data_IF_341235884759
#
_entry.id   IF_341235884759
#
_cell.length_a   1.000
_cell.length_b   1.000
_cell.length_c   1.000
_cell.angle_alpha   90.00
_cell.angle_beta   90.00
_cell.angle_gamma   90.00
#
_symmetry.space_group_name_H-M   'P 1'
#
loop_
_entity.id
_entity.type
_entity.pdbx_description
1 polymer ?
#
# COMPACT_ATOMS: atom_id res chain seq x y z
N UNK A 1 25.88 6.94 5.37
CA UNK A 1 24.55 7.21 6.07
C UNK A 1 24.24 5.84 4.93
N UNK A 2 23.05 4.95 5.77
CA UNK A 2 22.89 4.00 5.44
C UNK A 2 21.10 4.29 4.85
N UNK A 3 20.45 4.12 3.51
CA UNK A 3 19.25 4.26 2.92
C UNK A 3 18.59 3.31 4.11
N UNK A 4 17.57 4.23 4.55
CA UNK A 4 16.79 3.74 5.28
C UNK A 4 15.55 3.24 4.00
N UNK A 5 16.02 2.00 3.89
CA UNK A 5 15.09 1.05 3.17
C UNK A 5 15.74 -0.12 2.37
N UNK A 6 17.19 -0.18 2.08
CA UNK A 6 18.03 -1.19 1.99
C UNK A 6 18.06 -2.24 2.85
N UNK A 7 17.27 -2.78 4.04
CA UNK A 7 17.58 -3.81 4.96
C UNK A 7 16.65 -4.65 4.59
N UNK A 8 17.06 -6.27 4.96
CA UNK A 8 16.34 -7.32 4.30
C UNK A 8 14.99 -7.41 5.18
N UNK A 9 13.91 -6.84 3.90
CA UNK A 9 12.31 -6.85 4.72
C UNK A 9 12.03 -8.82 5.17
N UNK A 10 11.33 -8.46 6.30
CA UNK A 10 11.35 -9.88 6.85
C UNK A 10 10.14 -10.89 5.73
N UNK A 11 10.43 -12.01 5.76
CA UNK A 11 9.13 -12.79 5.20
C UNK A 11 7.83 -12.46 5.54
N UNK A 12 6.59 -12.66 4.97
CA UNK A 12 5.60 -12.28 5.38
C UNK A 12 4.48 -12.17 4.33
N UNK A 13 3.29 -11.64 4.88
CA UNK A 13 1.98 -11.17 3.74
C UNK A 13 1.46 -9.86 4.17
N UNK A 14 2.32 -8.63 3.31
CA UNK A 14 1.77 -7.29 3.63
C UNK A 14 2.04 -6.73 2.07
N UNK A 15 1.90 -5.77 1.87
CA UNK A 15 2.64 -4.70 0.82
C UNK A 15 3.33 -3.26 1.58
N UNK A 16 4.07 -2.52 1.11
CA UNK A 16 4.42 -1.27 1.20
C UNK A 16 4.05 -0.28 0.26
N UNK A 17 4.04 0.63 0.21
CA UNK A 17 3.96 1.84 -0.61
C UNK A 17 5.82 1.98 -1.66
N UNK A 18 5.63 1.56 -2.89
CA UNK A 18 7.26 1.20 -3.79
C UNK A 18 7.72 3.06 -3.86
N UNK A 19 8.93 2.89 -3.47
CA UNK A 19 9.65 4.34 -3.10
C UNK A 19 11.18 3.83 -4.25
N UNK A 20 10.82 4.96 -5.18
CA UNK A 20 11.97 4.52 -6.15
C UNK A 20 11.56 3.54 -7.28
N UNK A 21 12.31 3.40 -8.46
CA UNK A 21 11.69 2.35 -9.51
C UNK A 21 11.73 1.08 -9.30
N UNK A 22 12.09 0.31 -8.13
CA UNK A 22 12.26 -1.14 -8.23
C UNK A 22 11.72 -1.70 -6.69
N UNK A 23 10.79 -2.74 -6.35
CA UNK A 23 10.80 -3.41 -4.96
C UNK A 23 12.16 -3.48 -4.61
N UNK A 24 11.69 -3.98 -2.57
CA UNK A 24 13.29 -4.64 -2.01
C UNK A 24 13.05 -5.99 -3.00
N UNK A 25 14.07 -6.55 -2.46
CA UNK A 25 14.41 -8.06 -2.15
C UNK A 25 13.29 -8.94 -1.66
N UNK A 26 12.75 -9.98 -2.56
CA UNK A 26 11.43 -10.56 -2.26
C UNK A 26 10.07 -10.24 -2.80
N UNK A 27 10.39 -8.92 -2.66
CA UNK A 27 8.57 -8.33 -3.24
C UNK A 27 8.45 -8.60 -4.76
N UNK A 28 6.93 -8.65 -5.18
CA UNK A 28 6.52 -8.57 -6.34
C UNK A 28 6.23 -6.93 -6.66
N UNK A 29 5.90 -6.56 -7.62
CA UNK A 29 5.56 -5.25 -7.95
C UNK A 29 3.95 -5.17 -8.35
N UNK A 30 2.85 -3.73 -8.08
CA UNK A 30 1.83 -4.11 -8.70
C UNK A 30 1.00 -2.62 -8.39
N UNK A 31 0.32 -2.51 -8.95
CA UNK A 31 -0.12 -1.15 -8.75
C UNK A 31 -1.84 -0.81 -8.82
N UNK A 32 -2.50 0.20 -8.39
CA UNK A 32 -4.13 0.61 -7.85
C UNK A 32 -4.09 2.15 -8.93
N UNK A 33 -4.56 1.94 -9.66
CA UNK A 33 -5.24 3.29 -10.51
C UNK A 33 -6.64 3.37 -9.99
N UNK A 34 -6.57 4.65 -9.94
CA UNK A 34 -7.99 5.52 -9.55
C UNK A 34 -7.90 6.28 -10.64
N UNK A 35 -9.06 6.13 -11.06
CA UNK A 35 -9.93 7.41 -12.73
C UNK A 35 -10.45 8.56 -11.35
N UNK A 36 -10.06 9.58 -10.93
CA UNK A 36 -10.20 10.53 -9.96
C UNK A 36 -11.02 11.43 -11.11
N UNK A 37 -11.85 12.17 -10.14
CA UNK A 37 -13.33 12.99 -10.40
C UNK A 37 -12.71 13.87 -11.93
N UNK A 38 -13.06 13.97 -13.26
CA UNK A 38 -12.63 14.48 -13.89
C UNK A 38 -13.98 16.10 -14.28
N UNK A 39 -14.89 16.15 -13.51
CA UNK A 39 -15.01 17.37 -12.47
C UNK A 39 -15.23 17.78 -11.41
N UNK A 40 -14.41 19.11 -11.34
CA UNK A 40 -14.07 20.04 -9.94
C UNK A 40 -13.10 18.74 -9.26
N UNK A 41 -12.07 18.15 -9.92
CA UNK A 41 -10.93 17.78 -9.68
C UNK A 41 -10.03 18.67 -8.58
N UNK A 42 -9.72 17.88 -7.69
CA UNK A 42 -9.05 18.59 -6.45
C UNK A 42 -7.60 18.33 -6.08
N UNK A 43 -7.06 17.11 -7.17
CA UNK A 43 -6.22 16.16 -7.00
C UNK A 43 -4.78 17.76 -6.90
N UNK A 44 -3.80 17.10 -5.92
CA UNK A 44 -2.67 17.45 -5.35
C UNK A 44 -1.51 16.54 -4.89
N UNK A 45 -0.36 16.85 -5.47
CA UNK A 45 0.39 16.39 -4.64
C UNK A 45 1.71 17.45 -3.71
N UNK A 46 2.47 16.50 -2.81
CA UNK A 46 3.41 17.83 -2.26
C UNK A 46 4.29 16.81 -1.36
N UNK A 47 5.36 17.59 -1.23
CA UNK A 47 6.41 16.49 -0.53
C UNK A 47 6.86 15.04 -1.54
N UNK A 48 7.59 14.45 -0.06
CA UNK A 48 7.94 12.81 -0.66
C UNK A 48 6.91 12.12 -0.91
N UNK A 49 6.17 11.51 -2.00
CA UNK A 49 5.54 10.88 -2.53
C UNK A 49 5.98 9.49 -2.98
N UNK A 50 5.19 8.63 -2.97
CA UNK A 50 5.58 6.80 -3.68
C UNK A 50 5.35 7.22 -4.91
N UNK A 51 6.55 6.34 -5.42
CA UNK A 51 6.53 5.97 -7.06
C UNK A 51 4.90 5.73 -7.78
N UNK A 52 4.80 6.82 -8.63
CA UNK A 52 3.63 6.33 -9.21
C UNK A 52 3.16 7.63 -10.12
N UNK A 53 2.20 7.25 -10.87
CA UNK A 53 1.46 8.90 -11.53
C UNK A 53 0.56 9.70 -10.92
N UNK A 54 0.76 11.28 -10.76
CA UNK A 54 0.20 11.51 -10.12
C UNK A 54 -0.48 13.06 -11.05
N UNK A 55 -1.70 13.01 -11.98
CA UNK A 55 -1.88 13.86 -13.14
C UNK A 55 -3.28 14.24 -12.37
N UNK A 56 -3.84 14.05 -13.79
CA UNK A 56 -6.09 14.38 -13.54
C UNK A 56 -6.06 13.11 -12.68
N UNK A 57 -5.33 11.63 -12.99
CA UNK A 57 -5.73 10.81 -12.36
C UNK A 57 -4.59 10.19 -11.65
N UNK A 58 -4.69 9.42 -10.91
CA UNK A 58 -3.85 9.27 -9.49
C UNK A 58 -3.31 7.14 -10.01
N UNK A 59 -2.33 6.93 -10.02
CA UNK A 59 -1.56 5.44 -10.18
C UNK A 59 -0.90 5.48 -9.01
N UNK A 60 -0.04 4.63 -7.57
CA UNK A 60 0.22 4.34 -7.01
C UNK A 60 0.86 2.89 -7.21
N UNK A 61 2.37 2.69 -7.51
CA UNK A 61 3.06 1.51 -7.07
C UNK A 61 2.88 1.22 -5.54
N UNK A 62 2.99 -0.01 -5.89
CA UNK A 62 3.51 -1.13 -4.66
C UNK A 62 4.35 -2.30 -4.69
N UNK A 63 4.82 -2.30 -3.62
CA UNK A 63 6.00 -3.79 -3.56
C UNK A 63 4.92 -4.50 -2.51
N UNK A 64 4.19 -5.43 -3.12
CA UNK A 64 4.07 -6.81 -2.03
C UNK A 64 4.65 -8.08 -1.96
N UNK A 65 4.99 -8.72 -0.56
CA UNK A 65 5.21 -9.68 -0.32
C UNK A 65 4.17 -11.10 0.13
N UNK A 66 4.14 -12.26 -0.34
CA UNK A 66 3.47 -13.46 0.27
C UNK A 66 4.20 -14.61 0.69
N UNK A 67 5.38 -14.17 1.02
CA UNK A 67 6.41 -15.93 0.95
C UNK A 67 6.27 -15.89 2.57
N UNK A 68 5.22 -15.31 3.36
CA UNK A 68 5.31 -15.80 4.32
C UNK A 68 3.96 -15.78 5.40
N UNK A 69 3.83 -16.25 6.83
CA UNK A 69 2.34 -16.20 7.39
C UNK A 69 2.35 -14.57 7.84
N UNK A 70 1.10 -14.26 7.23
CA UNK A 70 0.59 -13.16 8.55
C UNK A 70 0.46 -13.26 10.14
N UNK A 71 0.25 -14.87 10.44
CA UNK A 71 0.00 -14.98 11.65
C UNK A 71 1.53 -15.27 12.42
N UNK A 72 3.02 -15.65 11.72
CA UNK A 72 3.76 -15.31 12.05
C UNK A 72 4.33 -13.20 12.48
N UNK A 73 5.07 -13.58 13.91
CA UNK A 73 5.58 -12.58 14.07
C UNK A 73 6.45 -12.44 13.27
N UNK A 74 7.07 -11.20 13.00
CA UNK A 74 8.14 -10.52 11.82
C UNK A 74 8.74 -9.44 12.83
N UNK A 75 9.83 -9.07 12.27
CA UNK A 75 10.70 -7.86 13.37
C UNK A 75 10.78 -6.86 12.54
N UNK A 76 10.10 -5.82 12.52
CA UNK A 76 10.09 -4.27 12.00
C UNK A 76 11.02 -3.21 13.05
N UNK A 77 11.66 -2.19 12.51
CA UNK A 77 12.03 -0.90 13.44
C UNK A 77 10.61 -0.33 14.20
N UNK A 78 10.20 -0.73 15.24
CA UNK A 78 9.47 -0.45 16.17
C UNK A 78 9.69 1.42 17.28
N UNK A 79 10.38 1.96 16.81
CA UNK A 79 10.46 3.23 17.36
C UNK A 79 9.68 4.14 17.60
N UNK A 80 8.91 4.16 16.09
CA UNK A 80 8.20 5.27 15.46
C UNK A 80 6.88 3.95 14.83
N UNK A 81 6.01 4.73 14.78
CA UNK A 81 4.26 4.09 14.19
C UNK A 81 4.62 4.08 12.83
N UNK A 82 4.36 3.02 12.36
CA UNK A 82 3.82 2.68 10.91
C UNK A 82 2.77 2.07 10.15
N UNK A 83 2.44 2.14 8.97
CA UNK A 83 1.33 1.49 7.56
C UNK A 83 2.22 0.60 7.67
N UNK A 84 1.54 -1.13 7.28
CA UNK A 84 1.89 -1.97 6.26
C UNK A 84 -0.01 -2.10 5.58
N UNK A 85 0.04 -2.38 4.72
CA UNK A 85 -1.28 -2.75 3.95
C UNK A 85 -1.22 -4.14 3.52
N UNK A 86 -2.57 -4.54 4.41
CA UNK A 86 -3.06 -5.84 4.12
C UNK A 86 -3.16 -6.43 2.90
N UNK A 87 -2.52 -7.43 2.41
CA UNK A 87 -2.01 -8.45 1.09
C UNK A 87 -2.84 -9.27 0.84
N UNK A 88 -2.85 -10.60 1.01
CA UNK A 88 -3.95 -11.49 0.48
C UNK A 88 -4.04 -12.36 1.77
N UNK A 89 -3.45 -11.94 2.95
CA UNK A 89 -4.17 -12.87 4.35
C UNK A 89 -5.54 -11.82 4.82
N UNK A 90 -6.70 -12.76 5.80
CA UNK A 90 -7.50 -12.29 6.74
C UNK A 90 -7.33 -11.45 7.60
N UNK A 91 -5.93 -11.32 8.02
CA UNK A 91 -5.38 -10.26 9.03
C UNK A 91 -4.29 -9.55 8.84
N UNK A 92 -4.22 -8.39 9.28
CA UNK A 92 -2.75 -8.01 8.71
C UNK A 92 -1.66 -9.06 9.76
N UNK A 93 -0.63 -8.33 8.94
CA UNK A 93 0.81 -9.32 9.37
C UNK A 93 1.03 -8.75 10.66
N UNK A 94 1.59 -9.83 11.57
CA UNK A 94 1.80 -9.50 13.26
C UNK A 94 3.13 -8.84 12.92
N UNK A 95 3.36 -7.76 13.87
CA UNK A 95 4.97 -7.40 14.06
C UNK A 95 4.91 -7.88 15.67
N UNK A 96 6.35 -8.21 16.00
CA UNK A 96 6.92 -8.37 17.18
C UNK A 96 7.18 -6.91 17.47
N UNK A 97 6.62 -7.26 19.16
CA UNK A 97 6.43 -5.64 20.11
C UNK A 97 5.65 -4.04 19.43
N UNK A 98 4.74 -4.81 18.80
CA UNK A 98 3.83 -3.63 18.34
C UNK A 98 2.24 -3.95 18.42
N UNK A 99 1.23 -3.12 18.45
CA UNK A 99 -0.15 -3.50 18.47
C UNK A 99 -0.27 -3.19 17.33
N UNK A 100 -1.63 -3.76 16.77
CA UNK A 100 -2.19 -3.59 15.60
C UNK A 100 -3.78 -3.42 15.15
N UNK A 101 -3.83 -2.20 14.50
CA UNK A 101 -5.09 -1.66 14.57
C UNK A 101 -5.41 -1.83 12.84
N UNK A 102 -6.39 -2.52 12.09
CA UNK A 102 -6.58 -1.96 10.97
C UNK A 102 -7.81 -1.45 10.27
N UNK A 103 -7.00 -0.42 9.46
CA UNK A 103 -7.96 1.19 8.89
C UNK A 103 -8.28 1.02 7.37
N UNK A 104 -9.37 1.24 7.45
CA UNK A 104 -10.06 1.37 5.87
C UNK A 104 -10.08 3.02 5.43
N UNK A 105 -9.04 3.13 3.92
CA UNK A 105 -9.51 4.24 3.52
C UNK A 105 -10.33 4.23 2.00
N UNK A 106 -11.35 4.76 2.40
CA UNK A 106 -12.25 4.91 1.47
C UNK A 106 -11.50 5.95 0.30
N UNK A 107 -11.62 5.70 -1.27
CA UNK A 107 -11.77 7.30 -2.05
C UNK A 107 -12.77 7.26 -2.59
N UNK A 108 -12.96 8.51 -2.79
CA UNK A 108 -14.35 9.11 -3.87
C UNK A 108 -13.98 9.43 -5.10
N UNK A 109 -14.49 8.27 -5.78
CA UNK A 109 -13.72 7.93 -7.17
C UNK A 109 -14.77 8.59 -8.68
N UNK A 110 -14.68 8.18 -9.68
CA UNK A 110 -15.27 8.88 -10.68
C UNK A 110 -16.45 8.65 -10.41
N UNK A 111 -17.88 9.61 -10.17
CA UNK A 111 -19.06 8.82 -10.17
C UNK A 111 -19.74 8.20 -11.61
N UNK A 112 -19.11 8.51 -12.90
CA UNK A 112 -19.63 8.55 -14.28
C UNK A 112 -17.99 7.84 -14.66
N UNK A 113 -18.49 6.32 -15.81
CA UNK A 113 -17.44 6.50 -16.45
C UNK A 113 -16.27 5.44 -16.16
N UNK A 114 -16.16 5.42 -14.45
CA UNK A 114 -15.14 5.00 -13.98
C UNK A 114 -14.51 4.12 -14.22
N UNK A 115 -13.13 3.76 -14.78
CA UNK A 115 -11.90 3.17 -15.31
C UNK A 115 -10.93 3.04 -13.94
N UNK A 116 -10.74 3.01 -12.88
CA UNK A 116 -10.24 1.76 -11.90
C UNK A 116 -10.30 0.37 -12.06
N UNK A 117 -8.46 0.73 -11.72
CA UNK A 117 -8.11 -0.64 -12.37
C UNK A 117 -6.81 -1.39 -11.69
N UNK A 118 -6.38 -2.19 -11.22
CA UNK A 118 -5.35 -2.75 -10.60
C UNK A 118 -4.77 -4.07 -11.66
N UNK A 119 -3.98 -3.90 -10.81
CA UNK A 119 -2.66 -4.97 -11.62
C UNK A 119 -1.16 -4.93 -10.39
N UNK A 120 -0.65 -6.49 -11.14
CA UNK A 120 0.44 -6.95 -10.35
C UNK A 120 0.36 -7.00 -8.86
N UNK A 121 0.96 -7.83 -8.08
CA UNK A 121 0.97 -7.70 -6.46
C UNK A 121 0.46 -5.99 -5.88
N UNK A 122 -0.44 -6.11 -5.60
CA UNK A 122 -0.97 -4.96 -5.16
C UNK A 122 -1.96 -5.10 -3.40
N UNK A 123 -1.97 -3.66 -2.55
CA UNK A 123 -2.70 -4.17 -1.45
C UNK A 123 -4.53 -5.14 -2.04
N UNK A 124 -4.75 -5.43 -0.32
CA UNK A 124 -6.11 -5.89 -0.50
C UNK A 124 -7.33 -4.75 -0.66
N UNK A 125 -7.86 -4.54 -2.10
CA UNK A 125 -8.49 -3.80 -2.20
C UNK A 125 -9.82 -4.03 -2.85
N UNK A 126 -11.06 -3.48 -2.36
CA UNK A 126 -12.74 -3.76 -2.25
C UNK A 126 -13.51 -2.31 -2.82
N UNK A 127 -14.58 -2.74 -3.28
CA UNK A 127 -15.09 -1.88 -4.45
C UNK A 127 -15.04 -1.49 -5.60
N UNK A 128 -15.45 -0.87 -6.63
CA UNK A 128 -15.33 -0.95 -7.68
C UNK A 128 -16.00 0.56 -8.49
N UNK A 129 -16.48 1.36 -7.32
CA UNK A 129 -16.48 2.84 -7.58
C UNK A 129 -15.69 3.77 -7.31
N UNK A 130 -15.60 3.12 -6.28
CA UNK A 130 -15.22 3.58 -4.97
C UNK A 130 -13.43 2.59 -4.50
N UNK A 131 -12.61 2.84 -4.24
CA UNK A 131 -11.81 2.17 -4.11
C UNK A 131 -11.26 2.22 -2.70
N UNK A 132 -11.90 0.69 -1.32
CA UNK A 132 -11.68 0.73 -0.08
C UNK A 132 -10.20 0.09 -0.13
N UNK A 133 -9.38 0.39 0.23
CA UNK A 133 -7.84 0.00 0.87
C UNK A 133 -7.68 -0.58 2.36
N UNK A 134 -6.90 -1.81 2.99
CA UNK A 134 -6.99 -1.99 4.06
C UNK A 134 -5.22 -1.47 4.48
N UNK A 135 -5.73 -0.53 5.61
CA UNK A 135 -4.24 0.04 5.94
C UNK A 135 -4.09 -0.95 7.18
N UNK A 136 -2.83 -1.39 7.87
CA UNK A 136 -2.65 -1.87 9.34
C UNK A 136 -1.13 -0.81 9.86
N UNK A 137 -2.23 -0.32 10.77
CA UNK A 137 -1.64 1.26 12.13
C UNK A 137 -0.86 0.07 12.95
N UNK A 138 0.76 0.24 13.12
CA UNK A 138 1.20 -0.66 14.08
C UNK A 138 1.99 0.48 15.05
N UNK A 139 1.28 0.96 16.48
CA UNK A 139 1.91 1.47 17.47
C UNK A 139 2.16 0.62 18.72
#
# INVERSE_FOLDING_TARGET
>A
TSYSGSGSWPRGNYCIMRYGSYCPSGFSSGSIYWDDEDSYNMNGKGGYVPSGTYGSNTRINYCCRSDGSAYSYISLPTTDPFYLMRYTSSICQRVSGMSVREEIITTDDEDTSNNNSVSGSHPKVTGTRNHSLYYCYYS
#
